data_IF_324876243110
#
_entry.id   IF_324876243110
#
_cell.length_a   1.000
_cell.length_b   1.000
_cell.length_c   1.000
_cell.angle_alpha   90.00
_cell.angle_beta   90.00
_cell.angle_gamma   90.00
#
_symmetry.space_group_name_H-M   'P 1'
#
loop_
_entity.id
_entity.type
_entity.pdbx_description
1 polymer ?
#
# COMPACT_ATOMS: atom_id res chain seq x y z
N UNK A 1 6.09 27.38 -3.21
CA UNK A 1 6.07 26.60 -4.38
C UNK A 1 7.51 26.86 -4.92
N UNK A 2 8.78 26.84 -4.68
CA UNK A 2 9.69 27.23 -5.73
C UNK A 2 9.92 26.79 -6.41
N UNK A 3 10.02 25.40 -6.71
CA UNK A 3 10.73 25.06 -7.54
C UNK A 3 9.96 24.74 -8.92
N UNK A 4 8.67 24.81 -9.36
CA UNK A 4 8.46 25.32 -10.64
C UNK A 4 9.49 26.58 -11.25
N UNK A 5 10.04 26.87 -10.42
CA UNK A 5 11.10 27.75 -11.15
C UNK A 5 12.79 26.98 -11.49
N UNK A 6 12.53 25.87 -11.51
CA UNK A 6 13.84 25.39 -11.70
C UNK A 6 14.14 24.13 -12.80
N UNK A 7 12.41 23.91 -13.29
CA UNK A 7 12.62 22.53 -13.95
C UNK A 7 13.38 23.04 -15.82
N UNK A 8 13.91 22.01 -16.11
CA UNK A 8 14.67 22.51 -17.42
C UNK A 8 16.00 23.45 -17.01
N UNK A 9 16.15 23.72 -15.85
CA UNK A 9 17.06 24.82 -16.05
C UNK A 9 18.55 23.78 -15.52
N UNK A 10 19.76 24.64 -16.03
CA UNK A 10 21.17 23.67 -15.50
C UNK A 10 21.44 24.70 -14.06
N UNK A 11 21.37 23.73 -13.05
CA UNK A 11 22.40 24.12 -11.81
C UNK A 11 23.65 23.58 -11.84
N UNK A 12 24.46 24.46 -10.96
CA UNK A 12 25.25 23.65 -10.81
C UNK A 12 25.91 23.79 -9.01
N UNK A 13 26.22 22.55 -9.04
CA UNK A 13 26.42 22.23 -7.54
C UNK A 13 28.43 22.35 -7.34
N UNK A 14 28.89 23.11 -6.62
CA UNK A 14 30.10 22.86 -5.74
C UNK A 14 30.83 21.88 -4.85
N UNK A 15 31.16 20.61 -5.46
CA UNK A 15 31.49 19.68 -4.30
C UNK A 15 33.33 19.83 -4.25
N UNK A 16 32.90 20.07 -2.14
CA UNK A 16 34.37 20.50 -1.70
C UNK A 16 34.69 19.47 -0.77
N UNK A 17 35.53 18.59 -1.03
CA UNK A 17 36.15 17.21 -0.17
C UNK A 17 37.54 17.49 0.51
N UNK A 18 37.27 17.37 1.47
CA UNK A 18 38.77 17.42 2.39
C UNK A 18 39.08 16.37 3.30
N UNK A 19 40.42 16.43 3.38
CA UNK A 19 41.18 15.25 3.95
C UNK A 19 42.14 15.69 4.09
N UNK A 20 42.71 15.19 5.66
CA UNK A 20 44.16 15.62 6.20
C UNK A 20 44.52 17.40 5.79
N UNK A 21 43.97 17.72 5.96
CA UNK A 21 43.87 19.69 5.53
C UNK A 21 44.29 19.96 3.93
N UNK A 22 44.20 19.25 3.01
CA UNK A 22 43.51 19.43 1.38
C UNK A 22 42.40 18.86 1.42
N UNK A 23 42.15 20.52 0.51
CA UNK A 23 40.35 20.69 0.00
C UNK A 23 41.06 20.13 -1.35
N UNK A 24 39.93 19.69 -2.11
CA UNK A 24 39.62 19.69 -3.83
C UNK A 24 38.55 19.73 -4.16
N UNK A 25 38.16 20.77 -5.47
CA UNK A 25 36.90 21.13 -5.78
C UNK A 25 36.94 20.44 -6.99
N UNK A 26 35.51 20.53 -6.93
CA UNK A 26 34.46 19.88 -8.06
C UNK A 26 33.10 20.37 -8.26
N UNK A 27 33.39 21.32 -9.69
CA UNK A 27 31.77 21.80 -10.23
C UNK A 27 31.26 20.82 -11.06
N UNK A 28 30.05 20.74 -10.60
CA UNK A 28 29.30 19.66 -10.84
C UNK A 28 27.98 20.09 -11.68
N UNK A 29 28.24 20.47 -13.54
CA UNK A 29 26.46 20.67 -13.83
C UNK A 29 25.52 19.60 -13.52
N UNK A 30 24.22 20.07 -12.88
CA UNK A 30 22.88 18.87 -13.31
C UNK A 30 21.81 19.63 -13.83
N UNK A 31 21.29 19.14 -14.98
CA UNK A 31 19.76 19.90 -15.04
C UNK A 31 18.49 18.98 -13.86
N UNK A 32 17.85 19.40 -13.77
CA UNK A 32 16.92 18.81 -13.36
C UNK A 32 15.53 18.91 -14.53
N UNK A 33 14.87 17.60 -14.65
CA UNK A 33 13.86 17.38 -15.65
C UNK A 33 12.76 16.59 -15.01
N UNK A 34 11.57 17.27 -14.73
CA UNK A 34 10.42 16.18 -14.48
C UNK A 34 9.73 16.15 -15.67
N UNK A 35 9.48 14.64 -15.13
CA UNK A 35 8.47 13.21 -15.98
C UNK A 35 7.33 13.46 -15.48
N UNK A 36 6.26 14.84 -16.07
CA UNK A 36 5.05 14.83 -15.91
C UNK A 36 4.09 13.37 -16.05
N UNK A 37 3.10 13.46 -14.68
CA UNK A 37 2.22 11.79 -15.07
C UNK A 37 0.74 12.71 -15.28
N UNK A 38 -0.15 11.80 -15.53
CA UNK A 38 -1.03 12.21 -16.09
C UNK A 38 -2.42 11.93 -15.18
N UNK A 39 -2.09 10.86 -13.88
CA UNK A 39 -2.75 10.36 -12.99
C UNK A 39 -3.30 11.79 -11.78
N UNK A 40 -2.38 12.41 -11.95
CA UNK A 40 -2.70 13.40 -10.62
C UNK A 40 -3.21 14.44 -10.62
N UNK A 41 -3.92 15.41 -10.38
CA UNK A 41 -4.76 16.68 -10.52
C UNK A 41 -4.87 17.10 -9.77
N UNK A 42 -4.43 18.25 -9.04
CA UNK A 42 -4.02 18.95 -8.14
C UNK A 42 -4.91 20.47 -7.95
N UNK A 43 -6.02 20.94 -7.73
CA UNK A 43 -5.96 22.26 -7.11
C UNK A 43 -5.74 22.82 -6.01
N UNK A 44 -4.84 24.19 -5.80
CA UNK A 44 -4.59 24.72 -4.69
C UNK A 44 -5.60 25.74 -4.10
N UNK A 45 -6.64 25.65 -3.19
CA UNK A 45 -6.91 26.90 -3.21
C UNK A 45 -6.46 27.93 -1.40
N UNK A 46 -5.63 28.68 -2.06
CA UNK A 46 -4.84 29.48 -0.87
C UNK A 46 -5.69 30.16 0.16
N UNK A 47 -6.91 30.82 -0.33
CA UNK A 47 -7.65 31.92 0.47
C UNK A 47 -8.25 30.65 1.81
N UNK A 48 -8.85 29.74 1.29
CA UNK A 48 -9.48 28.72 2.01
C UNK A 48 -8.38 27.43 2.89
N UNK A 49 -7.35 27.49 2.22
CA UNK A 49 -6.43 26.89 3.01
C UNK A 49 -6.93 25.24 2.89
N UNK A 50 -7.24 24.96 1.41
CA UNK A 50 -7.69 23.89 0.64
C UNK A 50 -6.63 23.37 -0.37
N UNK A 51 -6.26 22.02 -0.64
CA UNK A 51 -6.19 21.67 -1.60
C UNK A 51 -6.69 20.02 -1.95
N UNK A 52 -7.44 20.14 -3.25
CA UNK A 52 -8.12 18.89 -3.25
C UNK A 52 -7.04 18.25 -4.63
N UNK A 53 -7.63 17.14 -4.47
CA UNK A 53 -6.42 15.98 -5.21
C UNK A 53 -7.28 14.84 -5.76
N UNK A 54 -7.29 15.11 -7.33
CA UNK A 54 -7.87 13.69 -8.00
C UNK A 54 -6.91 12.68 -8.51
N UNK A 55 -7.07 11.45 -7.93
CA UNK A 55 -6.38 10.71 -8.13
C UNK A 55 -6.91 9.28 -9.13
N UNK A 56 -6.63 9.23 -10.18
CA UNK A 56 -6.60 8.43 -10.78
C UNK A 56 -6.09 6.96 -10.74
N UNK A 57 -7.18 5.91 -10.16
CA UNK A 57 -6.24 4.66 -9.96
C UNK A 57 -6.51 3.68 -10.76
N UNK A 58 -6.25 2.49 -11.55
CA UNK A 58 -6.49 1.75 -12.18
C UNK A 58 -7.09 0.29 -11.39
N UNK A 59 -7.59 -0.27 -10.43
CA UNK A 59 -7.84 -1.24 -9.89
C UNK A 59 -8.94 -2.24 -10.83
N UNK A 60 -8.36 -3.72 -10.52
CA UNK A 60 -8.85 -4.59 -11.44
C UNK A 60 -9.37 -5.30 -10.41
N UNK A 61 -10.54 -6.33 -10.97
CA UNK A 61 -10.77 -7.77 -10.36
C UNK A 61 -9.69 -9.20 -10.44
N UNK A 62 -8.96 -8.87 -9.56
CA UNK A 62 -8.26 -10.05 -9.83
C UNK A 62 -8.79 -10.95 -9.82
N UNK A 63 -9.69 -11.63 -9.00
CA UNK A 63 -10.51 -12.68 -9.43
C UNK A 63 -10.24 -13.53 -7.57
N UNK A 64 -11.19 -14.54 -7.85
CA UNK A 64 -11.00 -15.47 -6.20
C UNK A 64 -9.90 -16.43 -6.41
N UNK A 65 -9.14 -16.54 -4.81
CA UNK A 65 -8.71 -17.83 -4.38
C UNK A 65 -9.08 -18.35 -3.37
N UNK A 66 -8.67 -19.65 -3.50
CA UNK A 66 -9.80 -20.79 -2.79
C UNK A 66 -11.13 -20.66 -2.21
N UNK A 67 -12.33 -20.58 -4.10
CA UNK A 67 -13.41 -20.68 -3.60
C UNK A 67 -13.50 -21.63 -4.89
N UNK A 68 -13.05 -22.20 -5.49
CA UNK A 68 -12.79 -22.67 -6.74
C UNK A 68 -12.78 -24.06 -6.68
N UNK A 69 -13.60 -25.23 -6.64
CA UNK A 69 -13.15 -26.67 -6.45
C UNK A 69 -13.01 -27.12 -7.69
N UNK A 70 -11.97 -28.42 -7.76
CA UNK A 70 -11.55 -28.97 -9.42
C UNK A 70 -11.66 -29.90 -8.73
N UNK A 71 -12.07 -30.88 -9.78
CA UNK A 71 -12.64 -32.35 -10.23
C UNK A 71 -10.99 -32.99 -10.45
N UNK A 72 -10.99 -33.90 -9.97
CA UNK A 72 -9.73 -34.62 -10.41
C UNK A 72 -10.28 -36.50 -10.82
N UNK A 73 -9.42 -36.69 -11.71
CA UNK A 73 -9.66 -38.50 -11.40
C UNK A 73 -8.51 -39.42 -10.86
N UNK A 74 -9.41 -40.13 -10.11
CA UNK A 74 -9.17 -41.09 -8.36
C UNK A 74 -9.47 -42.64 -8.97
N UNK A 75 -8.69 -43.49 -8.16
CA UNK A 75 -8.71 -44.28 -8.41
C UNK A 75 -7.67 -45.46 -9.31
N UNK A 76 -7.40 -46.57 -8.93
CA UNK A 76 -6.77 -47.68 -9.73
C UNK A 76 -7.07 -47.51 -11.32
N UNK A 77 -6.02 -48.08 -12.03
CA UNK A 77 -6.30 -48.19 -13.58
C UNK A 77 -7.87 -48.08 -14.53
N UNK A 78 -8.75 -49.44 -13.51
CA UNK A 78 -9.75 -49.84 -13.61
C UNK A 78 -11.06 -49.50 -12.74
N UNK A 79 -10.97 -48.39 -12.01
CA UNK A 79 -11.57 -48.21 -10.95
C UNK A 79 -11.76 -46.68 -11.04
N UNK A 80 -11.51 -45.97 -12.08
CA UNK A 80 -11.02 -44.14 -12.14
C UNK A 80 -12.21 -43.57 -12.14
N UNK A 81 -12.41 -42.75 -11.31
CA UNK A 81 -13.75 -41.96 -11.13
C UNK A 81 -13.40 -40.70 -10.74
N UNK A 82 -14.58 -39.93 -11.37
CA UNK A 82 -14.23 -38.49 -11.13
C UNK A 82 -14.44 -38.17 -9.58
N UNK A 83 -13.55 -37.42 -8.91
CA UNK A 83 -13.87 -37.02 -7.41
C UNK A 83 -13.50 -35.52 -7.69
N UNK A 84 -14.59 -34.92 -6.52
CA UNK A 84 -14.44 -32.73 -6.42
C UNK A 84 -13.04 -33.11 -5.38
N UNK A 85 -12.94 -31.97 -5.35
CA UNK A 85 -11.85 -31.63 -4.21
C UNK A 85 -11.78 -29.99 -4.25
N UNK A 86 -12.54 -29.65 -2.89
CA UNK A 86 -12.91 -27.94 -2.54
C UNK A 86 -11.26 -27.37 -1.80
N UNK A 87 -11.34 -26.11 -1.77
CA UNK A 87 -10.08 -25.98 -1.00
C UNK A 87 -10.02 -25.95 0.39
N UNK A 88 -11.47 -25.67 0.89
CA UNK A 88 -11.74 -26.12 2.44
C UNK A 88 -12.07 -27.45 2.66
N UNK A 89 -11.70 -28.52 1.88
CA UNK A 89 -11.25 -29.63 2.34
C UNK A 89 -9.93 -29.87 2.98
N UNK A 90 -8.95 -28.58 2.36
CA UNK A 90 -7.33 -29.03 3.04
C UNK A 90 -7.67 -28.11 4.59
N UNK A 91 -8.70 -27.51 5.01
CA UNK A 91 -8.27 -27.13 6.17
C UNK A 91 -8.01 -28.08 6.93
N UNK A 92 -6.77 -28.29 8.34
CA UNK A 92 -7.11 -29.13 8.53
C UNK A 92 -8.42 -28.94 10.09
N UNK A 93 -8.88 -30.23 10.74
CA UNK A 93 -9.55 -30.26 11.15
C UNK A 93 -9.83 -29.48 12.83
N UNK A 94 -8.44 -29.89 13.18
CA UNK A 94 -7.61 -29.26 14.31
C UNK A 94 -7.55 -27.52 14.14
N UNK A 95 -7.95 -27.08 12.88
CA UNK A 95 -7.68 -25.55 12.83
C UNK A 95 -9.18 -25.13 12.55
N UNK A 96 -10.29 -25.77 12.66
CA UNK A 96 -11.60 -25.30 12.80
C UNK A 96 -12.28 -24.80 14.25
N UNK A 97 -12.57 -23.68 14.08
CA UNK A 97 -13.02 -22.71 15.01
C UNK A 97 -14.55 -22.92 15.25
N UNK A 98 -15.10 -23.43 16.32
CA UNK A 98 -16.16 -23.53 16.52
C UNK A 98 -17.50 -22.35 16.42
N UNK A 99 -18.59 -22.36 15.10
CA UNK A 99 -19.29 -21.17 14.65
C UNK A 99 -18.86 -20.57 13.73
N UNK A 100 -17.29 -21.39 13.32
CA UNK A 100 -16.82 -20.68 11.95
C UNK A 100 -16.62 -21.42 10.77
N UNK A 101 -17.30 -21.77 9.82
CA UNK A 101 -17.76 -22.63 8.82
C UNK A 101 -16.79 -21.76 7.45
N UNK A 102 -15.86 -22.66 6.76
CA UNK A 102 -14.75 -22.22 5.73
C UNK A 102 -15.90 -21.23 5.08
N UNK A 103 -15.85 -20.84 3.64
CA UNK A 103 -16.37 -19.74 3.26
C UNK A 103 -16.80 -19.91 1.82
N UNK A 104 -17.59 -20.43 1.37
CA UNK A 104 -17.85 -21.15 0.68
C UNK A 104 -18.55 -20.35 -1.33
N UNK A 105 -18.42 -18.98 -0.77
CA UNK A 105 -18.62 -17.68 -2.11
C UNK A 105 -18.31 -16.56 -1.21
N UNK A 106 -17.70 -15.93 -2.44
CA UNK A 106 -17.15 -14.36 -1.99
C UNK A 106 -18.18 -13.46 -0.93
N UNK A 107 -17.75 -13.08 -0.02
CA UNK A 107 -18.73 -12.31 1.22
C UNK A 107 -18.16 -10.69 0.80
N UNK A 108 -17.95 -10.60 -0.12
CA UNK A 108 -17.44 -9.31 -0.98
C UNK A 108 -17.12 -9.71 -2.27
N UNK A 109 -18.14 -8.89 -2.78
CA UNK A 109 -17.52 -8.74 -4.79
C UNK A 109 -16.44 -7.94 -4.69
N UNK A 110 -16.01 -7.52 -6.55
CA UNK A 110 -15.04 -6.84 -6.63
C UNK A 110 -15.55 -5.05 -6.68
N UNK A 111 -17.17 -4.90 -6.62
CA UNK A 111 -17.42 -3.09 -6.55
C UNK A 111 -17.50 -3.12 -4.76
N UNK A 112 -17.10 -4.16 -3.98
CA UNK A 112 -17.05 -3.81 -2.53
C UNK A 112 -15.20 -3.74 -2.17
N UNK A 113 -14.66 -4.47 -2.89
CA UNK A 113 -12.99 -4.20 -2.57
C UNK A 113 -12.52 -3.33 -3.44
N UNK A 114 -13.16 -2.39 -4.59
CA UNK A 114 -13.08 -1.73 -5.75
C UNK A 114 -13.18 -0.38 -4.32
N UNK A 115 -14.45 0.00 -3.63
CA UNK A 115 -15.16 0.97 -2.71
C UNK A 115 -14.14 0.82 -1.57
N UNK A 116 -13.45 -0.32 -1.05
CA UNK A 116 -12.92 -0.57 0.39
C UNK A 116 -11.70 0.33 0.01
N UNK A 117 -10.93 -0.30 -1.39
CA UNK A 117 -9.61 0.50 -1.46
C UNK A 117 -9.70 1.87 -1.87
N UNK A 118 -10.69 2.51 -2.58
CA UNK A 118 -10.84 3.86 -2.52
C UNK A 118 -11.01 4.55 -1.36
N UNK A 119 -11.97 4.07 -0.73
CA UNK A 119 -11.84 4.82 1.00
C UNK A 119 -10.94 5.05 1.39
N UNK A 120 -9.78 3.48 1.38
CA UNK A 120 -8.73 3.69 2.39
C UNK A 120 -7.13 4.60 1.82
N UNK A 121 -7.10 4.52 0.27
CA UNK A 121 -6.61 5.71 -0.62
C UNK A 121 -6.88 7.13 -0.11
N UNK A 122 -8.29 7.20 -0.53
CA UNK A 122 -8.99 8.79 0.34
C UNK A 122 -8.55 9.16 1.63
N UNK A 123 -8.62 7.87 2.43
CA UNK A 123 -8.75 8.61 4.34
C UNK A 123 -7.14 8.54 4.52
N UNK A 124 -6.30 7.90 4.04
CA UNK A 124 -4.90 7.58 4.34
C UNK A 124 -4.07 8.57 3.73
N UNK A 125 -4.32 9.01 2.33
CA UNK A 125 -3.22 10.46 1.54
C UNK A 125 -4.32 11.37 1.82
N UNK A 126 -5.16 11.90 2.68
CA UNK A 126 -5.57 13.35 3.17
C UNK A 126 -5.14 13.39 4.22
N UNK A 127 -5.00 14.65 4.49
CA UNK A 127 -3.93 15.89 5.55
C UNK A 127 -5.61 16.91 5.81
N UNK A 128 -6.28 15.99 6.64
CA UNK A 128 -7.34 16.85 7.07
C UNK A 128 -7.76 16.94 8.66
N UNK A 129 -8.22 17.86 9.09
CA UNK A 129 -8.74 17.79 10.61
C UNK A 129 -7.55 18.15 11.42
N UNK A 130 -7.08 17.53 12.47
CA UNK A 130 -6.22 17.44 13.35
C UNK A 130 -4.61 17.32 12.45
N UNK A 131 -4.96 16.48 11.20
CA UNK A 131 -3.92 16.11 10.45
C UNK A 131 -2.71 17.11 9.44
N UNK A 132 -3.44 18.40 9.49
CA UNK A 132 -3.49 19.36 8.23
C UNK A 132 -1.94 19.04 8.18
N UNK A 133 -1.37 19.80 6.35
CA UNK A 133 -0.13 19.81 6.08
C UNK A 133 0.28 20.77 5.83
N UNK A 134 1.30 21.30 6.81
CA UNK A 134 1.87 22.66 7.12
C UNK A 134 2.50 22.81 5.76
N UNK A 135 2.82 23.76 5.38
CA UNK A 135 3.30 24.91 4.14
C UNK A 135 4.10 25.68 4.36
N UNK A 136 5.30 26.28 4.38
CA UNK A 136 5.66 27.19 5.19
C UNK A 136 5.24 27.58 6.49
N UNK A 137 4.40 28.82 6.26
CA UNK A 137 3.67 29.15 7.98
C UNK A 137 2.41 28.67 8.25
N UNK A 138 1.83 28.27 6.73
CA UNK A 138 0.17 27.96 6.70
C UNK A 138 -0.04 26.34 7.03
N UNK A 139 -0.96 26.11 7.16
CA UNK A 139 -1.25 24.67 6.99
C UNK A 139 -2.70 25.10 6.69
N UNK A 140 -2.46 23.52 5.00
CA UNK A 140 -3.63 23.11 5.01
C UNK A 140 -4.36 22.45 4.23
N UNK A 141 -5.94 21.92 4.97
CA UNK A 141 -6.47 20.84 4.39
C UNK A 141 -6.60 20.37 2.86
N UNK A 142 -5.78 19.00 3.02
CA UNK A 142 -5.49 18.58 1.54
C UNK A 142 -6.37 17.23 1.53
N UNK A 143 -7.25 17.09 0.57
CA UNK A 143 -8.65 15.92 0.77
C UNK A 143 -8.01 15.30 -1.07
N UNK A 144 -7.65 14.07 -0.63
CA UNK A 144 -7.95 12.97 -1.80
C UNK A 144 -9.01 12.57 -2.34
N UNK A 145 -9.54 12.41 -3.66
CA UNK A 145 -10.44 11.81 -4.05
C UNK A 145 -10.22 10.95 -5.57
N UNK A 146 -9.83 9.40 -4.96
CA UNK A 146 -9.86 8.72 -6.31
C UNK A 146 -10.75 8.61 -7.34
N UNK A 147 -10.42 8.30 -8.45
CA UNK A 147 -11.47 7.89 -9.13
C UNK A 147 -10.72 6.74 -9.70
N UNK A 148 -11.63 5.46 -9.97
CA UNK A 148 -11.28 4.17 -10.74
C UNK A 148 -11.16 4.27 -12.17
N UNK A 149 -10.34 4.44 -13.14
CA UNK A 149 -10.10 4.55 -14.40
C UNK A 149 -8.70 3.67 -15.02
N UNK A 150 -8.85 3.36 -16.46
CA UNK A 150 -7.90 2.94 -16.91
C UNK A 150 -7.47 4.35 -18.30
N UNK A 151 -7.84 5.16 -18.08
CA UNK A 151 -6.87 6.18 -18.60
C UNK A 151 -6.64 7.14 -17.94
N UNK A 152 -5.27 7.49 -18.41
CA UNK A 152 -4.48 8.52 -17.68
C UNK A 152 -4.26 7.92 -15.91
N UNK A 153 -4.42 6.83 -15.89
CA UNK A 153 -4.40 6.49 -14.73
C UNK A 153 -3.24 5.69 -14.06
N UNK A 154 -2.94 5.38 -12.84
CA UNK A 154 -1.47 4.52 -11.95
C UNK A 154 -1.49 3.02 -12.90
N UNK A 155 -0.67 2.49 -12.63
CA UNK A 155 -0.51 1.11 -13.24
C UNK A 155 -1.88 0.60 -12.76
N UNK A 156 -2.25 -0.91 -13.25
CA UNK A 156 -3.25 -1.41 -12.84
C UNK A 156 -2.55 -1.81 -11.57
N UNK A 157 -3.61 -2.28 -10.25
CA UNK A 157 -3.78 -3.28 -9.18
C UNK A 157 -4.80 -4.17 -9.06
N UNK A 158 -4.31 -5.85 -8.90
CA UNK A 158 -5.19 -6.45 -8.91
C UNK A 158 -5.68 -6.57 -7.48
N UNK A 159 -7.07 -6.56 -7.25
CA UNK A 159 -7.82 -6.55 -6.23
C UNK A 159 -8.41 -7.99 -5.99
N UNK A 160 -7.82 -9.21 -5.29
CA UNK A 160 -7.83 -10.76 -5.35
C UNK A 160 -8.49 -10.74 -3.74
N UNK A 161 -9.70 -11.52 -4.15
CA UNK A 161 -10.61 -12.18 -2.62
C UNK A 161 -10.10 -13.28 -3.15
N UNK A 162 -9.14 -13.71 -1.39
CA UNK A 162 -8.60 -14.86 -0.56
C UNK A 162 -9.39 -15.32 0.69
N UNK A 163 -9.34 -16.66 0.50
CA UNK A 163 -9.85 -17.28 1.44
C UNK A 163 -9.51 -18.82 1.07
N UNK A 164 -9.58 -20.00 2.46
CA UNK A 164 -9.43 -21.59 2.12
C UNK A 164 -8.05 -21.79 1.49
N UNK A 165 -7.11 -20.69 1.91
CA UNK A 165 -5.52 -21.16 1.07
C UNK A 165 -4.65 -20.41 2.25
N UNK A 166 -3.81 -20.31 1.08
CA UNK A 166 -2.49 -19.49 1.62
C UNK A 166 -3.08 -18.18 1.71
N UNK A 167 -2.18 -17.74 2.98
CA UNK A 167 -2.65 -15.67 3.31
C UNK A 167 -2.05 -15.29 2.18
N UNK A 168 -2.83 -14.48 1.50
CA UNK A 168 -2.20 -13.77 0.48
C UNK A 168 -1.15 -12.76 0.58
N UNK A 169 0.09 -12.42 0.31
CA UNK A 169 0.88 -11.02 0.07
C UNK A 169 0.60 -10.26 -0.79
N UNK A 170 -0.09 -9.04 -0.22
CA UNK A 170 0.06 -7.69 -0.95
C UNK A 170 1.35 -7.16 -1.66
N UNK A 171 1.08 -6.61 -2.78
CA UNK A 171 2.86 -6.40 -3.50
C UNK A 171 2.70 -5.17 -4.17
N UNK A 172 3.64 -4.31 -5.01
CA UNK A 172 3.22 -3.38 -5.69
C UNK A 172 4.76 -3.61 -6.25
N UNK A 173 5.36 -4.03 -7.01
CA UNK A 173 6.47 -4.40 -7.88
C UNK A 173 6.60 -3.08 -8.91
N UNK A 174 5.72 -2.97 -9.14
CA UNK A 174 5.41 -2.04 -10.37
C UNK A 174 4.25 -2.22 -11.37
N UNK A 175 4.47 -3.00 -12.15
CA UNK A 175 3.29 -3.80 -13.02
C UNK A 175 2.66 -4.51 -12.64
N UNK A 176 2.65 -5.43 -11.71
CA UNK A 176 1.85 -6.63 -11.90
C UNK A 176 2.10 -6.39 -10.02
N UNK A 177 0.85 -5.03 -9.67
CA UNK A 177 0.77 -4.99 -8.25
C UNK A 177 -0.26 -6.00 -8.10
N UNK A 178 -0.78 -6.69 -6.79
CA UNK A 178 -1.71 -7.14 -6.55
C UNK A 178 -1.85 -6.90 -4.77
N UNK A 179 -3.10 -6.96 -4.13
CA UNK A 179 -3.54 -6.48 -2.93
C UNK A 179 -4.53 -7.58 -2.76
N UNK A 180 -4.54 -8.50 -1.90
CA UNK A 180 -5.63 -9.40 -1.42
C UNK A 180 -6.24 -9.04 0.07
N UNK A 181 -7.67 -9.09 -0.57
CA UNK A 181 -8.53 -9.50 1.23
C UNK A 181 -8.57 -10.77 1.44
N UNK A 182 -7.85 -11.18 2.43
CA UNK A 182 -7.77 -12.01 3.05
C UNK A 182 -8.70 -12.39 4.55
N UNK A 183 -9.82 -13.44 4.24
CA UNK A 183 -10.69 -13.80 5.20
C UNK A 183 -11.20 -15.01 5.21
N UNK A 184 -11.99 -15.13 6.69
CA UNK A 184 -11.77 -16.54 6.55
C UNK A 184 -10.44 -17.46 6.90
N UNK A 185 -10.74 -18.82 6.81
CA UNK A 185 -9.51 -19.59 7.03
C UNK A 185 -8.09 -19.30 5.82
N UNK A 186 -7.18 -18.94 6.64
CA UNK A 186 -5.84 -18.44 5.51
C UNK A 186 -4.87 -19.80 6.11
N UNK A 187 -4.18 -19.52 5.28
CA UNK A 187 -2.55 -20.92 6.07
C UNK A 187 -1.54 -19.68 5.75
N UNK A 188 -1.05 -19.68 6.61
CA UNK A 188 -0.01 -18.08 7.31
C UNK A 188 1.80 -19.16 7.38
N UNK A 189 2.08 -19.91 6.77
CA UNK A 189 3.08 -20.92 7.08
C UNK A 189 4.12 -20.09 5.60
N UNK A 190 3.92 -19.10 5.22
CA UNK A 190 4.64 -17.64 4.56
C UNK A 190 4.52 -16.93 5.08
N UNK A 191 4.39 -16.51 6.32
CA UNK A 191 4.22 -15.52 6.98
C UNK A 191 4.99 -15.33 8.03
N UNK A 192 5.89 -14.25 8.27
CA UNK A 192 7.25 -13.52 9.15
C UNK A 192 6.28 -13.31 10.53
N UNK A 193 5.25 -14.38 10.93
CA UNK A 193 4.80 -13.75 12.33
C UNK A 193 4.33 -15.01 13.51
N UNK A 194 5.25 -15.13 14.52
CA UNK A 194 6.07 -16.11 15.55
C UNK A 194 4.67 -16.37 16.45
N UNK A 195 3.28 -16.16 16.00
CA UNK A 195 2.45 -15.89 16.93
C UNK A 195 1.36 -16.98 16.42
N UNK A 196 1.31 -17.90 14.79
CA UNK A 196 0.65 -18.52 14.58
C UNK A 196 1.01 -19.68 15.11
N UNK A 197 0.68 -20.38 16.19
CA UNK A 197 1.28 -21.47 16.52
C UNK A 197 0.69 -22.93 16.02
N UNK A 198 -0.29 -22.73 14.40
CA UNK A 198 -0.58 -23.38 13.79
C UNK A 198 -0.31 -23.03 12.65
N UNK A 199 -0.21 -23.75 10.77
CA UNK A 199 -0.11 -23.16 9.86
C UNK A 199 -1.83 -22.44 9.28
N UNK A 200 -2.35 -22.41 10.19
CA UNK A 200 -3.74 -22.21 9.76
C UNK A 200 -4.65 -21.40 10.83
N UNK A 201 -5.24 -19.91 10.62
CA UNK A 201 -6.08 -19.07 11.41
C UNK A 201 -7.38 -18.60 10.41
N UNK A 202 -8.19 -18.39 11.37
CA UNK A 202 -9.62 -17.41 10.85
C UNK A 202 -9.39 -16.15 10.94
N UNK A 203 -9.21 -15.33 9.74
CA UNK A 203 -9.39 -14.01 9.90
C UNK A 203 -10.67 -13.41 9.89
N UNK A 204 -11.21 -12.99 11.00
CA UNK A 204 -12.98 -12.33 11.03
C UNK A 204 -12.62 -10.80 10.93
N UNK A 205 -13.58 -10.69 10.40
CA UNK A 205 -13.56 -9.28 9.33
C UNK A 205 -14.00 -7.77 10.40
N UNK A 206 -14.25 -8.44 11.77
CA UNK A 206 -14.45 -7.39 13.06
C UNK A 206 -13.32 -7.68 13.63
N UNK A 207 -13.49 -8.82 14.59
CA UNK A 207 -12.11 -8.91 15.27
C UNK A 207 -10.64 -8.58 14.93
N UNK A 208 -10.28 -9.43 13.28
CA UNK A 208 -9.24 -8.85 12.99
C UNK A 208 -9.19 -7.35 11.71
N UNK A 209 -10.06 -6.70 11.68
CA UNK A 209 -10.61 -5.77 11.39
C UNK A 209 -9.83 -5.45 9.98
N UNK A 210 -10.20 -6.78 8.98
CA UNK A 210 -10.10 -6.98 7.58
C UNK A 210 -10.43 -6.10 6.62
N UNK A 211 -11.55 -4.86 6.66
CA UNK A 211 -11.74 -4.28 5.89
C UNK A 211 -10.62 -2.98 5.96
N UNK A 212 -10.37 -2.71 7.39
CA UNK A 212 -9.53 -1.71 7.69
C UNK A 212 -8.15 -1.89 7.42
N UNK A 213 -7.83 -3.45 7.16
CA UNK A 213 -6.45 -3.54 6.98
C UNK A 213 -6.21 -3.71 5.00
N UNK A 214 -7.11 -3.91 4.52
CA UNK A 214 -7.43 -3.96 2.97
C UNK A 214 -6.91 -2.64 3.17
N UNK A 215 -8.29 -1.90 3.35
CA UNK A 215 -8.06 -0.50 3.01
C UNK A 215 -6.54 0.59 3.24
N UNK A 216 -5.77 0.10 4.37
CA UNK A 216 -4.78 0.26 4.58
C UNK A 216 -3.52 -0.34 3.65
N UNK A 217 -3.78 -1.22 3.50
CA UNK A 217 -2.40 -1.88 2.27
C UNK A 217 -3.28 -1.61 1.10
N UNK A 218 -4.05 -1.68 0.75
CA UNK A 218 -4.33 -0.68 -0.78
C UNK A 218 -3.56 1.22 -0.75
N UNK A 219 -3.67 1.76 0.31
CA UNK A 219 -3.35 2.78 0.07
C UNK A 219 -1.66 2.80 0.52
N UNK A 220 -1.54 1.95 1.18
CA UNK A 220 0.41 1.69 0.99
C UNK A 220 0.79 1.13 -0.13
N UNK A 221 0.32 0.04 -0.69
CA UNK A 221 0.65 -0.64 -2.27
C UNK A 221 0.63 0.37 -3.44
N UNK A 222 -0.55 1.34 -3.06
CA UNK A 222 -0.55 2.54 -4.27
C UNK A 222 0.11 3.33 -4.12
N UNK A 223 0.60 4.03 -2.57
CA UNK A 223 1.65 4.70 -2.54
C UNK A 223 3.22 4.28 -2.97
N UNK A 224 3.60 2.86 -3.56
CA UNK A 224 5.23 2.47 -3.67
C UNK A 224 4.35 3.06 -5.57
N UNK A 225 3.54 3.16 -5.99
CA UNK A 225 3.47 4.10 -7.64
C UNK A 225 3.87 5.33 -7.40
N UNK A 226 3.32 6.24 -6.55
CA UNK A 226 3.28 7.55 -6.22
C UNK A 226 4.54 7.59 -6.16
N UNK A 227 5.47 7.11 -5.00
CA UNK A 227 6.87 7.56 -4.30
C UNK A 227 7.50 6.94 -5.61
N UNK A 228 7.49 6.17 -6.51
CA UNK A 228 8.28 5.44 -7.44
C UNK A 228 8.47 6.56 -8.57
N UNK A 229 7.29 7.37 -8.69
CA UNK A 229 7.28 8.05 -10.13
C UNK A 229 8.04 9.41 -9.57
N UNK A 230 7.72 9.84 -8.13
CA UNK A 230 8.50 11.06 -7.35
C UNK A 230 9.83 10.22 -7.31
N UNK A 231 10.88 9.64 -6.90
CA UNK A 231 11.94 9.67 -5.99
C UNK A 231 12.91 7.76 -6.87
N UNK A 232 11.92 7.12 -7.18
CA UNK A 232 12.45 6.02 -8.04
C UNK A 232 12.16 4.75 -7.37
N UNK A 233 12.93 3.80 -7.51
CA UNK A 233 12.59 2.19 -6.89
C UNK A 233 12.84 2.17 -5.53
N UNK A 234 14.83 2.78 -4.89
CA UNK A 234 14.88 2.99 -4.37
C UNK A 234 13.81 3.51 -2.47
N UNK A 235 14.11 5.09 -3.33
CA UNK A 235 13.14 5.93 -2.31
C UNK A 235 11.45 5.33 -2.16
N UNK A 236 10.77 4.44 -2.90
CA UNK A 236 9.74 3.71 -2.60
C UNK A 236 10.01 2.37 -1.76
N UNK A 237 10.67 1.78 -2.02
CA UNK A 237 11.33 0.56 -1.63
C UNK A 237 11.62 0.14 0.41
N UNK A 238 12.84 1.55 0.61
CA UNK A 238 13.18 1.84 1.68
C UNK A 238 12.43 2.40 2.95
N UNK A 239 11.04 3.05 2.45
CA UNK A 239 10.48 3.67 3.07
C UNK A 239 10.81 4.34 4.42
N UNK A 240 11.50 5.45 3.80
CA UNK A 240 11.84 6.45 4.81
C UNK A 240 12.64 6.08 5.59
N UNK A 241 13.61 5.12 5.37
CA UNK A 241 14.34 4.32 5.78
C UNK A 241 14.02 3.35 6.74
N UNK A 242 12.62 3.46 7.12
CA UNK A 242 11.94 2.18 7.92
C UNK A 242 12.62 0.69 7.95
N UNK A 243 12.82 0.27 6.34
CA UNK A 243 13.09 -0.94 5.58
C UNK A 243 14.38 -1.02 4.67
N UNK A 244 15.10 -2.10 4.77
CA UNK A 244 15.72 -2.38 3.80
C UNK A 244 14.95 -2.31 2.32
N UNK A 245 16.09 -2.39 1.51
CA UNK A 245 15.32 -2.09 0.12
C UNK A 245 14.61 -3.67 -0.38
N UNK A 246 14.69 -4.73 0.39
CA UNK A 246 13.96 -6.09 0.15
C UNK A 246 12.50 -6.06 1.29
N UNK A 247 12.46 -4.90 1.93
CA UNK A 247 11.05 -4.34 2.33
C UNK A 247 11.25 -4.98 3.94
N UNK A 248 12.14 -5.72 4.08
CA UNK A 248 12.22 -6.20 5.60
C UNK A 248 12.48 -4.65 6.80
N UNK A 249 11.70 -4.79 8.05
CA UNK A 249 11.68 -3.48 8.53
C UNK A 249 13.55 -3.91 9.43
N UNK A 250 13.93 -2.61 9.54
CA UNK A 250 15.42 -2.42 9.75
C UNK A 250 15.11 -2.06 11.48
N UNK A 251 14.32 -1.64 11.91
CA UNK A 251 13.86 -1.22 13.55
C UNK A 251 14.51 -0.13 13.27
N UNK A 252 14.88 1.28 12.70
CA UNK A 252 14.59 2.52 12.80
C UNK A 252 13.70 3.27 13.06
N UNK A 253 12.20 2.61 12.68
CA UNK A 253 11.28 3.20 13.14
C UNK A 253 10.54 2.53 14.06
N UNK A 254 9.38 2.70 14.84
CA UNK A 254 8.39 1.73 16.09
C UNK A 254 7.32 2.39 15.67
N UNK A 255 6.55 1.70 16.26
CA UNK A 255 5.02 1.78 15.79
C UNK A 255 4.63 1.98 17.09
N UNK A 256 5.11 1.82 18.17
CA UNK A 256 4.61 2.45 19.23
C UNK A 256 4.99 3.79 19.63
N UNK A 257 6.27 4.17 19.34
CA UNK A 257 6.88 5.54 19.09
C UNK A 257 5.84 6.20 18.44
N UNK A 258 5.66 6.16 17.17
CA UNK A 258 5.02 6.80 15.98
C UNK A 258 3.57 7.25 16.57
N UNK A 259 3.03 6.28 16.94
CA UNK A 259 1.38 5.96 17.48
C UNK A 259 1.32 6.79 18.76
N UNK A 260 2.16 7.35 20.05
CA UNK A 260 2.38 7.85 20.91
C UNK A 260 2.46 9.87 20.46
N UNK A 261 2.95 9.83 18.78
CA UNK A 261 2.59 11.28 18.53
C UNK A 261 1.31 11.74 17.57
N UNK A 262 0.14 10.91 17.40
CA UNK A 262 -0.80 11.12 17.22
C UNK A 262 -1.16 10.60 15.92
N UNK A 263 0.36 10.20 15.01
CA UNK A 263 0.23 9.56 13.76
C UNK A 263 1.34 8.70 13.20
N UNK A 264 0.64 7.84 12.51
CA UNK A 264 1.57 6.58 12.24
C UNK A 264 1.87 6.87 10.76
N UNK A 265 3.17 6.46 10.29
CA UNK A 265 3.29 6.59 8.98
C UNK A 265 2.56 5.46 7.88
N UNK A 266 1.89 5.89 7.41
CA UNK A 266 1.03 5.08 6.20
C UNK A 266 2.71 3.81 5.31
N UNK A 267 3.41 4.35 4.81
CA UNK A 267 4.89 3.64 4.62
C UNK A 267 5.67 3.20 4.98
N UNK A 268 5.60 2.96 6.50
CA UNK A 268 6.41 2.44 7.02
C UNK A 268 6.65 1.23 7.60
N UNK A 269 7.24 0.07 7.53
CA UNK A 269 7.41 -0.96 8.40
C UNK A 269 8.05 -0.64 9.53
N UNK A 270 7.20 -1.98 10.56
CA UNK A 270 8.09 -1.87 12.18
C UNK A 270 8.01 -2.96 12.50
N UNK A 271 9.56 -3.23 13.09
CA UNK A 271 9.76 -4.31 13.75
C UNK A 271 8.95 -4.83 15.37
N UNK A 272 8.43 -3.93 15.52
CA UNK A 272 7.30 -4.00 16.89
C UNK A 272 6.17 -3.71 16.44
N UNK A 273 5.52 -4.44 15.24
CA UNK A 273 4.09 -4.24 14.37
C UNK A 273 3.29 -4.77 15.35
N UNK A 274 2.47 -4.48 15.87
CA UNK A 274 1.46 -5.53 16.51
C UNK A 274 0.41 -6.26 15.54
N UNK A 275 -0.27 -7.23 16.33
CA UNK A 275 -1.32 -8.32 15.47
C UNK A 275 -2.23 -7.21 14.92
N UNK A 276 -2.63 -7.12 13.64
CA UNK A 276 -3.98 -6.56 13.07
C UNK A 276 -4.77 -6.01 14.02
N UNK A 277 -5.12 -7.00 14.65
CA UNK A 277 -6.52 -6.79 15.27
C UNK A 277 -6.39 -5.44 16.52
N UNK A 278 -5.24 -5.08 16.63
CA UNK A 278 -4.41 -4.17 17.85
C UNK A 278 -4.09 -2.96 17.01
N UNK A 279 -3.61 -3.08 15.81
CA UNK A 279 -3.10 -1.84 14.96
C UNK A 279 -4.36 -0.45 15.05
N UNK A 280 -3.90 0.56 14.77
CA UNK A 280 -4.71 2.09 15.16
C UNK A 280 -4.74 2.34 13.68
N UNK A 281 -5.50 1.45 12.81
CA UNK A 281 -5.95 2.08 11.38
C UNK A 281 -6.13 3.95 11.44
N UNK A 282 -6.58 4.07 12.39
CA UNK A 282 -7.12 5.84 12.59
C UNK A 282 -6.17 6.91 12.31
N UNK A 283 -4.92 6.27 12.95
CA UNK A 283 -3.98 7.28 13.00
C UNK A 283 -3.25 6.91 11.85
N UNK A 284 -3.29 6.45 11.30
CA UNK A 284 -2.33 6.04 9.98
C UNK A 284 -2.76 7.03 8.26
N UNK A 285 -1.28 7.74 8.55
CA UNK A 285 -1.69 8.82 7.42
C UNK A 285 -0.33 8.91 6.86
N UNK A 286 -0.04 9.13 5.06
CA UNK A 286 0.83 9.30 4.50
C UNK A 286 1.69 10.61 5.57
N UNK A 287 2.75 10.35 5.20
CA UNK A 287 3.95 11.51 5.52
C UNK A 287 3.81 12.93 4.91
N UNK A 288 4.01 13.57 5.68
CA UNK A 288 4.07 15.84 4.73
C UNK A 288 5.20 14.98 3.86
N UNK A 289 5.83 14.13 3.45
CA UNK A 289 6.82 14.69 2.73
C UNK A 289 6.62 13.28 1.81
N UNK A 290 5.58 12.31 1.56
CA UNK A 290 4.94 11.22 0.13
C UNK A 290 3.94 12.26 -0.20
N UNK A 291 3.02 12.88 0.92
CA UNK A 291 1.81 14.07 0.38
C UNK A 291 2.71 15.18 -0.47
N UNK A 292 3.65 15.39 -0.18
CA UNK A 292 4.06 16.79 -1.07
C UNK A 292 4.70 16.15 -2.28
N UNK A 293 4.87 14.76 -2.30
CA UNK A 293 5.58 13.76 -3.50
C UNK A 293 4.66 14.16 -4.07
N UNK A 294 3.35 13.48 -3.86
CA UNK A 294 2.37 13.48 -4.73
C UNK A 294 1.71 14.82 -4.84
N UNK A 295 1.45 15.61 -4.44
CA UNK A 295 1.47 16.87 -5.38
C UNK A 295 2.03 17.66 -6.31
N UNK A 296 3.36 17.29 -6.27
CA UNK A 296 4.47 18.16 -6.67
C UNK A 296 4.84 16.50 -8.31
N UNK A 297 3.98 16.07 -8.06
CA UNK A 297 3.44 14.97 -9.70
C UNK A 297 2.50 15.58 -10.58
N UNK A 298 1.93 16.63 -9.86
CA UNK A 298 1.13 17.07 -10.85
C UNK A 298 1.66 18.24 -12.41
N UNK A 299 0.66 18.15 -13.49
CA UNK A 299 0.44 18.05 -14.84
C UNK A 299 -0.25 19.83 -14.19
N UNK A 300 0.92 20.68 -15.25
CA UNK A 300 0.57 22.11 -14.69
C UNK A 300 -0.76 22.44 -15.93
N UNK A 301 -1.84 22.86 -15.61
CA UNK A 301 -3.00 23.50 -16.24
C UNK A 301 -2.25 23.92 -17.36
N UNK A 302 -2.16 23.79 -18.51
CA UNK A 302 -1.81 24.69 -19.69
C UNK A 302 -3.15 25.94 -19.87
#
# INVERSE_FOLDING_TARGET
MIVQKFNGKKLKAVIIARKNGKEKTKEVEFSTSYEKVDWVDVKIDKNNKRIDTTLRVNLKDGGEEGLKCTSYLAGARDETHWEQRCPWDKIPKSALVAGKSPIKARTRSFADLEKLAMKGINKHWSRVGKNTLSIDTENYELVIKSINTNIMSLNPLDLIYNTNGSWGRSGNAGFLGKIYYNVGYCNFLDWYQPSFINEWGYLDTVKNKVDEDFMYTSAHELGHTILRAYGGTWHSFTHDDSSEIWQTPNGNKSYSNEKNTGEINLMHYFKDDPHQSQYDFNLIVASKQDVLSLIWLKKPKE
#
